data_IF_447092141858
#
_entry.id   IF_447092141858
#
_cell.length_a   1.000
_cell.length_b   1.000
_cell.length_c   1.000
_cell.angle_alpha   90.00
_cell.angle_beta   90.00
_cell.angle_gamma   90.00
#
_symmetry.space_group_name_H-M   'P 1'
#
loop_
_entity.id
_entity.type
_entity.pdbx_description
1 polymer ?
#
# COMPACT_ATOMS: atom_id res chain seq x y z
N UNK A 1 -37.85 20.94 -6.64
CA UNK A 1 -38.96 20.37 -5.19
C UNK A 1 -37.74 20.35 -4.41
N UNK A 2 -37.81 20.77 -3.27
CA UNK A 2 -37.38 21.22 -1.99
C UNK A 2 -38.47 20.06 -0.80
N UNK A 3 -37.53 19.50 -0.14
CA UNK A 3 -37.85 19.05 1.32
C UNK A 3 -37.00 19.50 2.09
N UNK A 4 -37.39 20.35 2.85
CA UNK A 4 -36.48 20.30 4.45
C UNK A 4 -36.89 19.18 5.31
N UNK A 5 -36.51 18.50 6.37
CA UNK A 5 -36.96 17.87 7.13
C UNK A 5 -35.86 18.40 8.79
N UNK A 6 -36.25 19.72 8.96
CA UNK A 6 -35.35 19.90 10.77
C UNK A 6 -36.96 20.57 11.57
N UNK A 7 -37.01 20.02 12.36
CA UNK A 7 -38.24 20.10 13.78
C UNK A 7 -37.45 19.75 15.06
N UNK A 8 -37.02 21.03 15.73
CA UNK A 8 -36.75 20.86 16.94
C UNK A 8 -38.39 20.68 18.14
N UNK A 9 -38.35 19.69 19.20
CA UNK A 9 -39.05 20.02 20.19
C UNK A 9 -38.29 19.66 21.35
N UNK A 10 -37.91 21.40 21.80
CA UNK A 10 -37.58 20.54 23.28
C UNK A 10 -38.83 20.77 24.19
N UNK A 11 -38.77 19.85 25.30
CA UNK A 11 -39.23 20.09 26.73
C UNK A 11 -38.51 19.40 27.78
N UNK A 12 -38.46 20.74 28.82
CA UNK A 12 -37.92 20.32 29.77
C UNK A 12 -38.99 20.05 31.07
N UNK A 13 -38.58 18.91 31.67
CA UNK A 13 -39.17 18.87 32.93
C UNK A 13 -38.08 18.16 33.86
N UNK A 14 -38.06 19.28 34.95
CA UNK A 14 -37.06 18.65 35.44
C UNK A 14 -37.73 17.48 37.18
N UNK A 15 -37.13 16.81 37.21
CA UNK A 15 -37.43 15.72 38.68
C UNK A 15 -36.06 15.71 39.34
N UNK A 16 -36.27 16.84 41.12
CA UNK A 16 -35.79 16.68 41.76
C UNK A 16 -36.07 15.28 42.36
N UNK A 17 -35.10 14.45 42.32
CA UNK A 17 -34.42 12.93 43.16
C UNK A 17 -33.76 13.06 44.29
N UNK A 18 -34.10 13.13 45.24
CA UNK A 18 -33.37 13.26 46.64
C UNK A 18 -32.64 11.94 46.87
N UNK A 19 -31.29 12.09 46.82
CA UNK A 19 -30.50 11.64 46.74
C UNK A 19 -30.57 10.71 48.23
N UNK A 20 -31.01 9.90 48.50
CA UNK A 20 -31.06 8.98 49.83
C UNK A 20 -29.73 7.87 49.85
N UNK A 21 -28.42 8.67 50.65
CA UNK A 21 -27.69 7.62 50.39
C UNK A 21 -27.64 6.78 51.48
N UNK A 22 -28.06 5.21 50.76
CA UNK A 22 -27.88 4.24 51.67
C UNK A 22 -26.46 3.24 51.85
N UNK A 23 -26.19 3.77 53.06
CA UNK A 23 -25.10 2.85 53.61
C UNK A 23 -24.56 1.09 52.49
N UNK A 24 -25.35 1.28 51.82
CA UNK A 24 -25.35 -0.17 51.18
C UNK A 24 -24.34 0.25 49.49
N UNK A 25 -24.53 1.84 49.49
CA UNK A 25 -23.81 1.97 47.98
C UNK A 25 -22.50 2.07 48.31
N UNK A 26 -21.68 2.17 49.78
CA UNK A 26 -20.61 2.85 49.70
C UNK A 26 -19.68 1.48 50.05
N UNK A 27 -20.36 0.30 50.15
CA UNK A 27 -19.75 -0.93 50.39
C UNK A 27 -19.45 -1.32 49.24
N UNK A 28 -20.20 -0.95 47.82
CA UNK A 28 -19.88 -1.92 46.49
C UNK A 28 -19.21 -1.02 45.93
N UNK A 29 -18.93 0.03 46.48
CA UNK A 29 -17.82 1.21 45.57
C UNK A 29 -16.01 0.46 45.93
N UNK A 30 -15.47 -0.17 46.77
CA UNK A 30 -14.35 -0.23 46.58
C UNK A 30 -14.26 -1.95 45.46
N UNK A 31 -15.23 -2.49 45.32
CA UNK A 31 -15.40 -3.92 44.76
C UNK A 31 -15.02 -3.50 43.12
N UNK A 32 -16.05 -2.45 42.73
CA UNK A 32 -16.40 -2.03 41.28
C UNK A 32 -14.98 -1.29 41.26
N UNK A 33 -14.03 -0.50 42.08
CA UNK A 33 -12.88 0.32 42.04
C UNK A 33 -11.80 -1.24 41.52
N UNK A 34 -11.92 -2.35 42.63
CA UNK A 34 -11.13 -3.35 42.39
C UNK A 34 -11.19 -4.38 41.42
N UNK A 35 -12.62 -4.59 40.82
CA UNK A 35 -12.62 -4.79 39.33
C UNK A 35 -11.73 -4.04 37.95
N UNK A 36 -12.50 -2.98 38.07
CA UNK A 36 -11.66 -2.03 37.48
C UNK A 36 -10.20 -2.03 36.98
N UNK A 37 -9.47 -2.72 38.52
CA UNK A 37 -8.08 -2.13 38.46
C UNK A 37 -7.48 -3.78 38.01
N UNK A 38 -8.30 -4.76 38.42
CA UNK A 38 -7.86 -5.83 37.50
C UNK A 38 -8.39 -6.24 36.10
N UNK A 39 -9.21 -5.68 35.61
CA UNK A 39 -9.43 -5.74 34.10
C UNK A 39 -8.36 -4.95 33.13
N UNK A 40 -7.86 -3.86 34.01
CA UNK A 40 -6.68 -2.59 33.11
C UNK A 40 -5.42 -3.59 33.21
N UNK A 41 -5.54 -4.52 34.12
CA UNK A 41 -4.03 -5.22 33.91
C UNK A 41 -4.16 -6.45 33.23
N UNK A 42 -5.20 -7.06 32.89
CA UNK A 42 -5.34 -7.72 32.10
C UNK A 42 -5.33 -7.51 30.19
N UNK A 43 -5.37 -5.76 30.14
CA UNK A 43 -5.24 -5.09 28.58
C UNK A 43 -3.71 -4.49 28.61
N UNK A 44 -2.76 -4.79 29.71
CA UNK A 44 -1.55 -4.32 29.29
C UNK A 44 -0.89 -5.32 28.65
N UNK A 45 -0.84 -6.08 28.35
CA UNK A 45 -0.09 -7.37 27.83
C UNK A 45 -0.71 -7.53 26.16
N UNK A 46 -0.40 -6.58 25.27
CA UNK A 46 -0.45 -7.40 23.76
C UNK A 46 -0.17 -8.45 23.84
N UNK A 47 -1.16 -9.53 22.67
CA UNK A 47 -1.10 -10.63 22.82
C UNK A 47 0.48 -10.82 22.15
N UNK A 48 1.93 -11.47 22.21
CA UNK A 48 2.64 -11.67 20.98
C UNK A 48 2.47 -12.13 20.04
N UNK A 49 2.72 -11.05 18.98
CA UNK A 49 2.34 -12.41 17.57
C UNK A 49 2.39 -13.19 17.48
N UNK A 50 1.80 -14.10 17.15
CA UNK A 50 2.23 -15.30 16.72
C UNK A 50 2.48 -15.54 15.14
N UNK A 51 3.82 -15.76 14.85
CA UNK A 51 4.81 -16.07 13.69
C UNK A 51 3.78 -16.87 12.56
N UNK A 52 3.30 -17.81 13.31
CA UNK A 52 2.48 -18.80 12.54
C UNK A 52 1.19 -18.02 11.80
N UNK A 53 0.56 -17.28 12.23
CA UNK A 53 -0.43 -16.85 11.70
C UNK A 53 -0.45 -15.34 11.10
N UNK A 54 0.88 -14.69 11.54
CA UNK A 54 0.98 -13.12 11.26
C UNK A 54 2.45 -12.98 10.82
N UNK A 55 2.77 -12.88 9.58
CA UNK A 55 4.06 -12.39 9.42
C UNK A 55 4.62 -10.86 9.31
N UNK A 56 5.30 -10.01 9.56
CA UNK A 56 5.37 -8.84 9.67
C UNK A 56 6.92 -8.55 9.05
N UNK A 57 7.35 -8.11 8.04
CA UNK A 57 8.60 -7.54 7.31
C UNK A 57 8.80 -6.11 7.53
N UNK A 58 9.36 -5.91 8.29
CA UNK A 58 9.82 -4.53 8.78
C UNK A 58 10.47 -4.03 7.28
N UNK A 59 10.48 -2.56 6.77
CA UNK A 59 11.03 -2.02 5.71
C UNK A 59 12.65 -2.15 5.94
N UNK A 60 13.48 -2.06 6.66
CA UNK A 60 15.11 -2.48 7.13
C UNK A 60 15.50 -3.83 6.74
N UNK A 61 14.08 -4.58 6.76
CA UNK A 61 14.31 -6.20 6.12
C UNK A 61 13.63 -6.35 4.33
N UNK A 62 13.44 -5.32 4.24
CA UNK A 62 12.90 -5.53 2.67
C UNK A 62 14.71 -5.41 1.84
N UNK A 63 14.78 -6.40 1.05
CA UNK A 63 16.05 -6.67 0.14
C UNK A 63 15.81 -6.56 -1.41
N UNK A 64 16.35 -5.42 -1.71
CA UNK A 64 16.10 -5.01 -2.99
C UNK A 64 17.38 -5.96 -3.69
N UNK A 65 17.09 -6.47 -5.25
CA UNK A 65 17.80 -6.91 -6.04
C UNK A 65 17.66 -6.25 -7.26
N UNK A 66 18.69 -6.10 -8.07
CA UNK A 66 18.63 -5.76 -9.19
C UNK A 66 17.79 -6.54 -10.51
N UNK A 67 17.05 -5.89 -11.11
CA UNK A 67 15.69 -6.53 -12.06
C UNK A 67 16.97 -6.73 -13.15
N UNK A 68 16.45 -8.13 -13.36
CA UNK A 68 17.19 -8.71 -14.56
C UNK A 68 18.70 -8.48 -14.75
N UNK A 69 19.15 -8.03 -16.44
CA UNK A 69 20.45 -7.52 -16.58
C UNK A 69 20.23 -6.47 -16.80
N UNK A 70 19.79 -5.26 -15.95
CA UNK A 70 19.81 -4.06 -15.78
C UNK A 70 21.27 -3.37 -15.06
N UNK A 71 21.71 -2.46 -15.01
CA UNK A 71 22.31 -1.58 -14.74
C UNK A 71 22.48 -1.80 -13.55
N UNK A 72 23.55 -2.25 -12.24
CA UNK A 72 23.19 -1.55 -11.27
C UNK A 72 22.79 -0.09 -10.92
N UNK A 73 21.89 -0.14 -9.23
CA UNK A 73 21.29 1.26 -9.04
C UNK A 73 20.26 1.81 -10.76
N UNK A 74 19.63 1.05 -10.99
CA UNK A 74 18.57 1.21 -12.58
C UNK A 74 17.15 0.62 -12.19
N UNK A 75 16.66 -0.48 -12.03
CA UNK A 75 15.83 -0.91 -11.19
C UNK A 75 16.42 -1.99 -10.62
N UNK A 76 15.12 -1.99 -9.53
CA UNK A 76 15.08 -3.24 -8.62
C UNK A 76 14.24 -3.62 -7.71
N UNK A 77 13.94 -5.21 -7.64
CA UNK A 77 13.01 -5.47 -7.18
C UNK A 77 13.09 -6.41 -5.48
N UNK A 78 12.17 -6.19 -4.80
CA UNK A 78 12.00 -7.09 -3.54
C UNK A 78 10.83 -7.91 -3.69
N UNK A 79 10.59 -9.03 -3.90
CA UNK A 79 9.42 -9.64 -3.24
C UNK A 79 8.92 -9.68 -2.04
N UNK A 80 7.45 -9.15 -1.77
CA UNK A 80 7.00 -9.52 -0.21
C UNK A 80 5.98 -10.72 -0.07
N UNK A 81 5.43 -11.22 -1.41
CA UNK A 81 4.31 -12.08 -1.35
C UNK A 81 4.30 -13.04 -2.55
N UNK A 82 3.92 -14.21 -2.27
CA UNK A 82 4.34 -15.11 -3.89
C UNK A 82 5.44 -15.18 -4.35
N UNK A 83 5.46 -14.82 -5.99
CA UNK A 83 6.35 -15.37 -6.74
C UNK A 83 6.07 -14.24 -8.44
N UNK A 84 6.95 -14.20 -8.88
CA UNK A 84 6.35 -13.76 -9.98
C UNK A 84 6.73 -15.19 -11.32
N UNK A 85 7.44 -16.05 -10.86
CA UNK A 85 7.52 -17.35 -11.43
C UNK A 85 6.43 -18.43 -11.46
N UNK A 86 5.82 -17.97 -9.99
CA UNK A 86 4.95 -19.22 -9.39
C UNK A 86 2.70 -18.75 -9.19
N UNK A 87 2.26 -19.75 -9.76
CA UNK A 87 1.31 -19.56 -9.97
C UNK A 87 0.76 -19.29 -9.21
N UNK A 88 -0.58 -17.69 -8.73
CA UNK A 88 -1.11 -17.43 -7.60
C UNK A 88 -0.79 -15.76 -7.05
N UNK A 89 -1.39 -15.41 -6.66
CA UNK A 89 -1.40 -13.77 -6.38
C UNK A 89 0.19 -13.77 -5.37
N UNK A 90 0.68 -12.27 -6.42
CA UNK A 90 2.15 -11.50 -5.60
C UNK A 90 2.05 -10.46 -5.68
N UNK A 91 2.58 -9.69 -4.79
CA UNK A 91 3.15 -8.66 -3.97
C UNK A 91 4.56 -8.11 -3.84
N UNK A 92 5.28 -7.27 -4.89
CA UNK A 92 6.69 -7.13 -5.17
C UNK A 92 6.85 -6.02 -4.95
N UNK A 93 7.93 -5.09 -4.69
CA UNK A 93 8.03 -3.28 -4.46
C UNK A 93 9.19 -3.50 -6.02
N UNK A 94 9.02 -2.77 -6.88
CA UNK A 94 9.68 -2.11 -8.08
C UNK A 94 10.66 -0.54 -7.26
N UNK A 95 11.51 -0.72 -7.16
CA UNK A 95 12.53 0.73 -7.27
C UNK A 95 12.70 0.83 -8.42
N UNK A 96 12.20 1.84 -8.88
CA UNK A 96 13.44 2.98 -10.41
C UNK A 96 14.20 4.52 -10.02
N UNK A 97 15.60 3.48 -9.81
CA UNK A 97 16.31 4.89 -9.87
C UNK A 97 16.67 6.03 -10.96
N UNK A 98 16.51 7.30 -10.43
CA UNK A 98 16.40 8.37 -11.64
C UNK A 98 17.54 8.00 -13.00
N UNK A 99 17.00 8.58 -14.16
CA UNK A 99 17.77 7.89 -15.37
C UNK A 99 17.58 6.75 -15.63
N UNK A 100 16.30 5.97 -15.29
CA UNK A 100 15.99 4.78 -15.59
C UNK A 100 14.44 3.85 -16.11
N UNK A 101 14.10 3.85 -16.87
CA UNK A 101 13.01 3.41 -17.49
C UNK A 101 13.14 1.37 -18.33
N UNK A 102 11.66 0.75 -18.29
CA UNK A 102 11.78 0.00 -18.61
C UNK A 102 11.66 0.46 -20.30
N UNK A 103 11.81 -0.59 -21.02
CA UNK A 103 11.26 -0.37 -22.49
C UNK A 103 10.09 -1.23 -22.56
N UNK A 104 9.46 -0.63 -23.79
CA UNK A 104 7.97 -1.32 -23.86
C UNK A 104 7.85 -2.69 -24.03
N UNK A 105 6.92 -2.87 -23.17
CA UNK A 105 6.31 -4.06 -23.30
C UNK A 105 5.11 -4.69 -22.93
N UNK A 106 4.38 -5.94 -22.84
CA UNK A 106 3.18 -6.54 -22.73
C UNK A 106 3.05 -7.51 -21.22
N UNK A 107 2.18 -7.09 -20.36
CA UNK A 107 1.56 -8.65 -19.69
C UNK A 107 0.28 -9.04 -19.87
N UNK A 108 0.48 -10.37 -19.81
CA UNK A 108 -0.63 -11.40 -20.07
C UNK A 108 -1.18 -10.96 -19.38
N UNK A 109 -1.40 -10.55 -18.01
CA UNK A 109 -2.57 -9.96 -16.83
C UNK A 109 -2.58 -8.94 -16.25
N UNK A 110 -3.74 -8.65 -15.80
CA UNK A 110 -3.15 -6.99 -15.60
C UNK A 110 -2.82 -7.01 -14.15
N UNK A 111 -2.18 -5.46 -13.73
CA UNK A 111 -1.53 -5.59 -12.86
C UNK A 111 -2.16 -3.97 -12.17
N UNK A 112 -1.87 -3.93 -10.61
CA UNK A 112 -2.52 -2.84 -9.81
C UNK A 112 -0.91 -2.22 -9.08
N UNK A 113 -0.87 -1.27 -9.33
CA UNK A 113 0.04 -0.88 -8.77
C UNK A 113 -0.14 0.70 -7.76
N UNK A 114 0.60 0.60 -6.85
CA UNK A 114 0.16 1.89 -5.98
C UNK A 114 2.26 2.53 -5.25
N UNK A 115 2.18 3.96 -6.00
CA UNK A 115 3.53 4.74 -5.34
C UNK A 115 3.49 4.89 -4.20
N UNK A 116 4.48 4.45 -3.75
CA UNK A 116 4.36 4.20 -2.20
C UNK A 116 5.60 5.50 -1.76
N UNK A 117 6.43 5.98 -2.60
CA UNK A 117 7.48 7.12 -2.30
C UNK A 117 8.11 7.89 -3.64
N UNK A 118 8.79 8.95 -3.72
CA UNK A 118 8.83 9.40 -5.28
C UNK A 118 7.78 9.52 -6.32
N UNK A 119 8.47 9.91 -7.32
CA UNK A 119 7.63 10.34 -8.72
C UNK A 119 7.36 8.51 -9.83
N UNK A 120 6.93 8.12 -9.93
CA UNK A 120 6.94 7.10 -10.95
C UNK A 120 5.92 7.89 -12.63
N UNK A 121 7.17 7.70 -13.26
CA UNK A 121 6.99 8.28 -14.91
C UNK A 121 6.12 7.04 -15.46
N UNK A 122 4.87 7.39 -16.17
CA UNK A 122 4.11 6.00 -16.73
C UNK A 122 3.46 6.95 -18.40
N UNK A 123 3.67 5.73 -19.14
CA UNK A 123 3.09 5.66 -20.54
C UNK A 123 2.33 4.58 -21.07
N UNK A 124 2.04 4.78 -21.73
CA UNK A 124 0.99 3.71 -23.16
C UNK A 124 1.78 3.90 -24.28
N UNK A 125 1.93 2.83 -24.81
CA UNK A 125 2.28 2.50 -26.11
C UNK A 125 3.14 2.18 -26.29
N UNK A 126 3.69 1.30 -27.68
CA UNK A 126 5.13 1.08 -28.34
C UNK A 126 6.01 1.66 -28.15
N UNK A 127 5.86 2.42 -28.87
CA UNK A 127 6.59 3.78 -28.79
C UNK A 127 7.35 4.11 -27.98
N UNK A 128 8.57 4.28 -27.70
CA UNK A 128 9.30 4.79 -26.51
C UNK A 128 9.93 6.20 -26.65
N UNK A 129 8.50 7.14 -25.95
CA UNK A 129 8.79 8.62 -25.64
C UNK A 129 8.79 9.22 -23.90
N UNK A 130 10.17 9.00 -23.32
CA UNK A 130 10.29 9.55 -21.85
C UNK A 130 9.76 10.99 -21.70
N UNK A 131 9.92 11.49 -22.61
CA UNK A 131 9.24 13.18 -22.53
C UNK A 131 7.62 13.20 -21.94
N UNK A 132 7.22 12.38 -22.68
CA UNK A 132 5.84 12.57 -22.79
C UNK A 132 5.02 11.50 -21.69
N UNK A 133 5.92 11.46 -20.59
CA UNK A 133 5.45 10.11 -19.62
C UNK A 133 4.47 11.40 -18.66
N UNK A 134 3.61 10.44 -18.22
CA UNK A 134 2.65 10.94 -16.99
C UNK A 134 3.04 10.87 -15.30
N UNK A 135 3.60 11.69 -14.85
CA UNK A 135 3.65 11.52 -13.26
C UNK A 135 2.95 11.36 -12.70
N UNK A 136 3.18 9.93 -11.68
CA UNK A 136 2.37 9.71 -10.60
C UNK A 136 3.40 9.88 -9.50
N UNK A 137 2.70 10.96 -8.49
CA UNK A 137 3.68 10.92 -7.18
C UNK A 137 2.95 9.91 -6.17
N UNK A 138 3.83 9.84 -5.11
CA UNK A 138 3.28 8.75 -3.64
C UNK A 138 2.00 9.29 -3.58
N UNK A 139 1.30 7.71 -2.76
CA UNK A 139 0.36 7.59 -3.08
C UNK A 139 -1.31 7.76 -4.60
N UNK A 140 -0.19 7.68 -5.27
CA UNK A 140 -1.02 7.75 -6.79
C UNK A 140 -1.35 6.48 -6.73
N UNK A 141 -2.13 5.97 -7.91
CA UNK A 141 -2.63 4.59 -8.26
C UNK A 141 -2.52 4.53 -9.70
N UNK A 142 -1.89 2.96 -10.17
CA UNK A 142 -1.83 3.15 -11.56
C UNK A 142 -2.59 1.31 -11.77
N UNK A 143 -3.60 1.01 -13.03
CA UNK A 143 -3.74 -0.30 -13.29
C UNK A 143 -2.69 -0.18 -14.86
N UNK A 144 -2.61 -1.28 -14.86
CA UNK A 144 -1.90 -1.48 -16.26
C UNK A 144 -3.01 -2.70 -16.93
N UNK A 145 -3.04 -2.09 -17.60
CA UNK A 145 -4.64 -3.46 -18.51
C UNK A 145 -3.66 -4.27 -19.00
N UNK A 146 -3.79 -5.79 -19.11
CA UNK A 146 -3.44 -6.89 -20.08
C UNK A 146 -3.14 -6.07 -21.51
N UNK A 147 -2.32 -7.29 -22.24
CA UNK A 147 -1.93 -7.40 -23.45
C UNK A 147 -1.80 -5.94 -23.83
N UNK A 148 -1.76 -4.49 -23.11
CA UNK A 148 -1.80 -3.29 -23.39
C UNK A 148 -0.28 -3.24 -23.40
N UNK A 149 0.58 -2.66 -24.69
CA UNK A 149 1.95 -2.01 -24.65
C UNK A 149 2.17 -0.77 -23.54
N UNK A 150 2.55 -1.10 -22.68
CA UNK A 150 3.77 0.06 -21.81
C UNK A 150 4.49 0.52 -21.35
N UNK A 151 4.88 1.57 -20.74
CA UNK A 151 6.45 1.69 -20.14
C UNK A 151 6.53 2.51 -18.92
N UNK A 152 7.95 2.69 -18.16
CA UNK A 152 7.68 3.38 -16.92
C UNK A 152 8.84 3.51 -16.33
N UNK A 153 9.21 4.76 -15.39
CA UNK A 153 10.52 4.75 -14.46
C UNK A 153 10.45 5.93 -14.08
N UNK A 154 11.94 6.11 -13.81
CA UNK A 154 12.12 7.60 -13.15
C UNK A 154 12.76 8.00 -13.95
N UNK A 155 12.72 9.62 -14.46
CA UNK A 155 12.77 10.57 -15.29
C UNK A 155 14.78 10.62 -14.60
N UNK A 156 15.66 11.33 -15.28
CA UNK A 156 17.08 11.64 -14.92
C UNK A 156 17.28 13.04 -14.02
N UNK A 157 16.25 13.99 -14.04
CA UNK A 157 15.73 15.15 -12.77
C UNK A 157 15.05 14.48 -11.56
N UNK A 158 14.85 13.26 -11.69
CA UNK A 158 13.69 12.76 -10.40
C UNK A 158 15.26 13.13 -9.27
N UNK A 159 14.45 13.51 -8.40
CA UNK A 159 15.26 13.97 -7.32
C UNK A 159 15.47 12.90 -5.71
N UNK A 160 14.89 11.76 -6.06
CA UNK A 160 14.87 10.44 -5.59
C UNK A 160 14.26 8.89 -6.36
N UNK A 161 14.61 8.02 -6.24
CA UNK A 161 13.94 6.56 -6.34
C UNK A 161 12.44 6.55 -6.46
N UNK A 162 12.09 5.77 -7.35
CA UNK A 162 10.35 5.84 -7.24
C UNK A 162 10.19 4.54 -6.42
N UNK A 163 9.96 4.07 -5.69
CA UNK A 163 9.27 2.78 -5.17
C UNK A 163 7.96 2.61 -5.37
N UNK A 164 7.44 1.55 -6.05
CA UNK A 164 6.56 0.90 -5.97
C UNK A 164 6.23 -0.26 -5.56
N UNK A 165 4.66 -0.03 -5.15
CA UNK A 165 3.83 -1.59 -5.03
C UNK A 165 3.06 -2.56 -5.91
N UNK A 166 3.65 -3.59 -6.30
CA UNK A 166 3.22 -4.34 -7.85
C UNK A 166 2.36 -5.44 -7.29
N UNK A 167 0.72 -5.56 -7.66
CA UNK A 167 0.07 -6.87 -7.16
C UNK A 167 -0.47 -7.14 -8.47
N UNK A 168 -0.26 -8.50 -8.35
CA UNK A 168 -1.02 -9.22 -9.89
C UNK A 168 -1.27 -10.87 -9.60
N UNK A 169 -1.35 -11.40 -10.63
CA UNK A 169 -1.35 -12.84 -10.84
C UNK A 169 -0.39 -13.60 -11.37
N UNK A 170 0.29 -14.41 -10.95
CA UNK A 170 1.53 -15.29 -11.41
C UNK A 170 1.40 -16.17 -11.93
N UNK A 171 2.10 -16.74 -12.72
CA UNK A 171 3.43 -16.12 -13.44
C UNK A 171 3.30 -15.25 -14.24
N UNK A 172 4.28 -14.34 -14.04
CA UNK A 172 4.33 -13.05 -14.90
C UNK A 172 5.29 -13.18 -16.05
N UNK A 173 4.48 -13.21 -17.21
CA UNK A 173 4.65 -13.34 -18.77
C UNK A 173 5.15 -11.82 -19.19
N UNK A 174 5.97 -11.42 -19.61
CA UNK A 174 6.29 -10.23 -19.92
C UNK A 174 6.60 -10.02 -21.39
N UNK A 175 6.22 -9.81 -22.72
CA UNK A 175 7.20 -9.77 -23.35
C UNK A 175 7.59 -8.38 -24.35
N UNK A 176 8.33 -7.64 -24.01
CA UNK A 176 9.02 -6.89 -24.97
C UNK A 176 8.50 -6.70 -26.11
N UNK A 177 8.43 -5.66 -26.76
CA UNK A 177 7.46 -5.05 -27.92
C UNK A 177 8.63 -5.38 -28.77
N UNK A 178 10.16 -4.41 -28.65
CA UNK A 178 11.50 -4.78 -29.22
C UNK A 178 12.18 -5.67 -28.51
N UNK A 179 12.26 -7.39 -28.87
CA UNK A 179 12.73 -8.41 -27.90
C UNK A 179 14.03 -8.26 -28.69
N UNK A 180 14.24 -7.35 -29.61
CA UNK A 180 16.57 -6.71 -29.98
C UNK A 180 16.85 -6.12 -29.39
N UNK A 181 16.17 -5.27 -28.43
CA UNK A 181 17.10 -4.67 -27.35
C UNK A 181 16.45 -4.72 -25.73
N UNK A 182 17.77 -4.33 -25.13
CA UNK A 182 17.16 -4.74 -23.94
C UNK A 182 16.19 -4.54 -23.16
N UNK A 183 15.65 -4.92 -21.79
CA UNK A 183 14.19 -4.36 -21.49
C UNK A 183 14.12 -3.16 -20.66
N UNK A 184 15.44 -2.16 -20.90
CA UNK A 184 15.47 -1.15 -19.96
C UNK A 184 16.18 -0.41 -20.73
N UNK A 185 15.79 0.98 -20.52
CA UNK A 185 16.26 2.32 -21.19
C UNK A 185 17.26 3.21 -20.23
N UNK A 186 18.11 3.92 -20.20
CA UNK A 186 18.40 5.11 -19.70
C UNK A 186 18.22 6.38 -20.52
N UNK A 187 17.35 7.58 -19.44
CA UNK A 187 16.67 8.57 -20.16
C UNK A 187 17.53 9.94 -19.29
#
# INVERSE_FOLDING_TARGET
MSTDFFSQHSSSRGLDHDVVSTRRALLLAPLLAGLTVAYSEKTAFASQIDPSETIITLADAIHFVPWSEAPPRSGELATLYGGLDRPGPYLVLMKWHPGYMSAPHIYATDRLSLVLSGTWWVNSGADFDPDHTVPVPAGGFVRRVAHTPHYDGAKSDAKEPAVIALFGIAPVDLTLVDPSKPGWRQV
#
